data_IF_881731810790
#
_entry.id   IF_881731810790
#
_cell.length_a   1.000
_cell.length_b   1.000
_cell.length_c   1.000
_cell.angle_alpha   90.00
_cell.angle_beta   90.00
_cell.angle_gamma   90.00
#
_symmetry.space_group_name_H-M   'P 1'
#
loop_
_entity.id
_entity.type
_entity.pdbx_description
1 polymer ?
#
# COMPACT_ATOMS: atom_id res chain seq x y z
N UNK A 1 -16.38 -6.15 -18.79
CA UNK A 1 -15.40 -7.53 -19.44
C UNK A 1 -15.51 -7.90 -21.19
N UNK A 2 -16.66 -7.47 -21.79
CA UNK A 2 -17.08 -7.70 -22.93
C UNK A 2 -16.29 -6.98 -24.01
N UNK A 3 -15.78 -5.47 -23.82
CA UNK A 3 -15.23 -4.80 -24.41
C UNK A 3 -13.37 -4.64 -24.14
N UNK A 4 -12.70 -5.31 -22.97
CA UNK A 4 -11.69 -5.46 -22.49
C UNK A 4 -11.32 -7.14 -23.81
N UNK A 5 -12.21 -8.20 -23.63
CA UNK A 5 -11.98 -9.53 -24.27
C UNK A 5 -11.88 -8.47 -26.08
N UNK A 6 -12.82 -8.26 -26.60
CA UNK A 6 -12.76 -7.90 -27.79
C UNK A 6 -11.76 -7.25 -28.40
N UNK A 7 -11.08 -5.65 -27.18
CA UNK A 7 -9.90 -4.93 -27.45
C UNK A 7 -8.67 -5.92 -27.69
N UNK A 8 -8.79 -6.95 -26.30
CA UNK A 8 -7.25 -7.70 -26.38
C UNK A 8 -7.52 -9.08 -26.74
N UNK A 9 -8.42 -9.68 -27.71
CA UNK A 9 -8.74 -10.72 -27.99
C UNK A 9 -8.35 -12.21 -27.03
N UNK A 10 -9.36 -12.12 -25.76
CA UNK A 10 -9.12 -12.85 -24.33
C UNK A 10 -11.01 -13.17 -24.16
N UNK A 11 -11.04 -13.87 -23.78
CA UNK A 11 -12.07 -14.58 -23.12
C UNK A 11 -12.83 -13.60 -22.14
N UNK A 12 -13.72 -13.54 -22.14
CA UNK A 12 -14.51 -12.63 -20.90
C UNK A 12 -15.51 -13.75 -20.31
N UNK A 13 -15.05 -13.90 -19.00
CA UNK A 13 -16.22 -15.30 -18.13
C UNK A 13 -16.60 -14.43 -17.15
N UNK A 14 -17.49 -14.94 -16.06
CA UNK A 14 -17.85 -15.20 -14.73
C UNK A 14 -16.70 -15.62 -14.23
N UNK A 15 -17.11 -15.04 -13.10
CA UNK A 15 -15.85 -15.23 -11.70
C UNK A 15 -16.16 -17.00 -11.52
N UNK A 16 -17.05 -17.14 -11.19
CA UNK A 16 -17.32 -18.73 -11.22
C UNK A 16 -16.93 -19.67 -12.51
N UNK A 17 -16.81 -19.27 -13.76
CA UNK A 17 -16.02 -20.20 -14.71
C UNK A 17 -14.75 -19.62 -14.57
N UNK A 18 -14.18 -18.44 -13.69
CA UNK A 18 -12.60 -18.86 -14.50
C UNK A 18 -12.17 -19.57 -12.80
N UNK A 19 -13.23 -19.61 -11.93
CA UNK A 19 -12.58 -20.50 -10.40
C UNK A 19 -12.46 -22.19 -11.25
N UNK A 20 -13.44 -22.19 -11.73
CA UNK A 20 -13.90 -24.04 -11.72
C UNK A 20 -12.44 -24.20 -13.14
N UNK A 21 -12.20 -23.48 -14.15
CA UNK A 21 -11.02 -23.54 -15.55
C UNK A 21 -9.74 -23.83 -14.58
N UNK A 22 -9.51 -25.17 -15.20
CA UNK A 22 -8.72 -26.16 -14.50
C UNK A 22 -7.54 -25.96 -15.52
N UNK A 23 -7.42 -25.22 -16.50
CA UNK A 23 -5.77 -24.09 -17.51
C UNK A 23 -6.07 -23.01 -16.85
N UNK A 24 -6.40 -22.27 -15.44
CA UNK A 24 -6.12 -21.11 -15.08
C UNK A 24 -5.36 -21.67 -13.77
N UNK A 25 -4.18 -21.17 -13.37
CA UNK A 25 -3.93 -21.64 -12.14
C UNK A 25 -3.52 -20.44 -10.94
N UNK A 26 -3.43 -19.04 -11.63
CA UNK A 26 -2.91 -18.15 -10.78
C UNK A 26 -4.29 -17.19 -11.43
N UNK A 27 -4.86 -16.76 -10.21
CA UNK A 27 -6.30 -15.51 -10.22
C UNK A 27 -5.45 -13.93 -9.69
N UNK A 28 -5.68 -12.98 -10.69
CA UNK A 28 -5.33 -11.34 -10.27
C UNK A 28 -6.24 -11.17 -9.84
N UNK A 29 -6.51 -10.83 -8.63
CA UNK A 29 -7.79 -10.27 -8.38
C UNK A 29 -7.83 -8.51 -7.70
N UNK A 30 -7.96 -8.13 -8.80
CA UNK A 30 -7.99 -6.35 -8.83
C UNK A 30 -9.80 -5.67 -8.91
N UNK A 31 -10.20 -6.39 -7.69
CA UNK A 31 -11.53 -5.71 -7.49
C UNK A 31 -11.50 -4.96 -6.19
N UNK A 32 -12.60 -4.47 -5.65
CA UNK A 32 -12.45 -3.30 -4.29
C UNK A 32 -12.27 -4.09 -2.91
N UNK A 33 -11.40 -3.52 -2.46
CA UNK A 33 -11.12 -4.02 -0.89
C UNK A 33 -12.13 -5.03 -0.32
N UNK A 34 -13.59 -4.74 -0.18
CA UNK A 34 -13.96 -5.03 0.47
C UNK A 34 -14.61 -6.31 -0.01
N UNK A 35 -14.20 -6.70 -1.56
CA UNK A 35 -14.05 -8.14 -2.17
C UNK A 35 -12.99 -9.28 -2.00
N UNK A 36 -11.64 -8.63 -1.74
CA UNK A 36 -10.55 -8.96 -1.42
C UNK A 36 -10.69 -10.61 -1.33
N UNK A 37 -10.86 -10.80 0.25
CA UNK A 37 -10.75 -11.65 1.40
C UNK A 37 -12.27 -12.82 0.71
N UNK A 38 -13.10 -12.68 0.25
CA UNK A 38 -13.92 -13.60 -0.84
C UNK A 38 -13.23 -14.01 -2.34
N UNK A 39 -12.44 -13.16 -2.86
CA UNK A 39 -12.27 -13.70 -4.01
C UNK A 39 -10.97 -14.64 -3.72
N UNK A 40 -9.67 -14.05 -3.04
CA UNK A 40 -9.04 -14.97 -2.41
C UNK A 40 -9.29 -16.21 -1.55
N UNK A 41 -10.23 -16.01 -1.22
CA UNK A 41 -10.91 -17.59 -0.12
C UNK A 41 -11.26 -18.30 -1.01
N UNK A 42 -12.11 -17.89 -1.93
CA UNK A 42 -13.13 -18.48 -3.64
C UNK A 42 -11.78 -19.24 -4.40
N UNK A 43 -11.07 -18.82 -4.88
CA UNK A 43 -9.57 -18.89 -5.45
C UNK A 43 -8.71 -20.10 -4.66
N UNK A 44 -8.51 -19.78 -3.71
CA UNK A 44 -7.69 -21.12 -2.69
C UNK A 44 -8.51 -22.43 -2.88
N UNK A 45 -9.75 -22.11 -2.27
CA UNK A 45 -10.42 -23.48 -1.93
C UNK A 45 -10.44 -24.28 -3.60
N UNK A 46 -10.62 -23.54 -4.47
CA UNK A 46 -10.49 -23.89 -6.08
C UNK A 46 -8.80 -24.37 -6.88
N UNK A 47 -8.23 -24.34 -5.55
CA UNK A 47 -6.85 -24.84 -6.10
C UNK A 47 -6.00 -24.11 -7.07
N UNK A 48 -6.00 -22.30 -6.77
CA UNK A 48 -5.86 -21.75 -7.49
C UNK A 48 -4.81 -20.71 -6.62
N UNK A 49 -3.44 -20.74 -6.92
CA UNK A 49 -2.61 -19.21 -6.23
C UNK A 49 -3.58 -17.86 -6.85
N UNK A 50 -3.65 -17.04 -6.12
CA UNK A 50 -3.81 -15.32 -5.89
C UNK A 50 -2.99 -14.38 -5.79
N UNK A 51 -3.04 -13.29 -6.78
CA UNK A 51 -2.02 -11.78 -6.13
C UNK A 51 -3.27 -10.95 -6.30
N UNK A 52 -3.70 -10.14 -5.12
CA UNK A 52 -4.12 -9.50 -5.19
C UNK A 52 -3.79 -8.02 -5.22
N UNK A 53 -5.06 -6.52 -5.18
CA UNK A 53 -4.67 -5.38 -4.79
C UNK A 53 -4.40 -5.31 -3.66
N UNK A 54 -4.04 -4.56 -3.19
CA UNK A 54 -4.57 -3.87 -1.95
C UNK A 54 -4.75 -3.20 -1.63
N UNK A 55 -5.92 -3.45 -0.24
CA UNK A 55 -4.59 -4.02 0.93
C UNK A 55 -5.44 -5.55 1.14
N UNK A 56 -4.48 -6.57 1.54
CA UNK A 56 -4.86 -7.79 1.34
C UNK A 56 -5.85 -8.39 2.10
N UNK A 57 -6.49 -7.43 2.71
CA UNK A 57 -7.87 -7.58 3.40
C UNK A 57 -8.48 -6.71 4.46
N UNK A 58 -9.41 -6.39 4.96
CA UNK A 58 -10.27 -4.88 5.86
C UNK A 58 -9.56 -5.29 7.24
N UNK A 59 -8.79 -5.69 7.51
CA UNK A 59 -8.15 -6.12 9.23
C UNK A 59 -7.16 -7.34 9.43
N UNK A 60 -6.87 -7.37 10.08
CA UNK A 60 -5.41 -7.90 10.75
C UNK A 60 -6.01 -9.67 10.37
N UNK A 61 -7.29 -10.06 11.19
CA UNK A 61 -7.80 -11.36 11.29
C UNK A 61 -8.58 -12.04 10.07
N UNK A 62 -8.76 -11.20 9.02
CA UNK A 62 -8.72 -12.02 7.95
C UNK A 62 -7.74 -12.04 7.35
N UNK A 63 -6.86 -10.88 7.15
CA UNK A 63 -5.03 -11.37 6.92
C UNK A 63 -4.49 -13.01 7.04
N UNK A 64 -5.02 -12.99 8.64
CA UNK A 64 -4.47 -14.49 9.65
C UNK A 64 -5.16 -15.63 8.64
N UNK A 65 -6.58 -15.22 8.38
CA UNK A 65 -7.41 -16.21 7.89
C UNK A 65 -7.12 -16.61 6.65
N UNK A 66 -6.46 -15.50 5.54
CA UNK A 66 -6.37 -16.25 4.58
C UNK A 66 -5.09 -16.74 4.62
N UNK A 67 -3.71 -16.45 5.37
CA UNK A 67 -2.52 -16.91 5.12
C UNK A 67 -2.94 -18.56 5.78
N UNK A 68 -3.57 -18.88 6.82
CA UNK A 68 -3.73 -20.30 7.26
C UNK A 68 -4.66 -20.71 5.91
N UNK A 69 -5.58 -20.34 5.59
CA UNK A 69 -6.03 -20.87 4.48
C UNK A 69 -4.94 -21.23 3.25
N UNK A 70 -4.28 -20.64 2.84
CA UNK A 70 -2.99 -20.76 1.94
C UNK A 70 -1.91 -21.97 1.95
N UNK A 71 -1.77 -21.85 3.20
CA UNK A 71 -0.54 -22.30 3.82
C UNK A 71 -0.98 -23.95 3.77
N UNK A 72 -2.44 -24.48 4.62
CA UNK A 72 -3.51 -25.54 4.62
C UNK A 72 -3.23 -26.00 3.36
N UNK A 73 -3.37 -25.05 1.85
CA UNK A 73 -3.86 -25.58 1.05
C UNK A 73 -2.45 -25.97 0.10
N UNK A 74 -1.23 -25.60 0.25
CA UNK A 74 -0.40 -25.53 -0.20
C UNK A 74 -0.08 -24.13 -1.39
N UNK A 75 -0.68 -23.40 -1.65
CA UNK A 75 -0.63 -22.14 -2.40
C UNK A 75 -0.33 -21.05 -1.93
N UNK A 76 0.27 -20.13 -2.91
CA UNK A 76 0.78 -18.81 -2.89
C UNK A 76 -0.35 -17.63 -2.87
N UNK A 77 -0.38 -17.01 -1.90
CA UNK A 77 -1.23 -15.44 -2.27
C UNK A 77 -0.10 -14.91 -1.94
N UNK A 78 0.16 -13.33 -3.29
CA UNK A 78 0.93 -12.42 -3.50
C UNK A 78 -0.20 -11.29 -2.99
N UNK A 79 0.00 -10.22 -2.59
CA UNK A 79 -0.37 -8.96 -2.54
C UNK A 79 0.68 -7.91 -3.04
N UNK A 80 -0.67 -7.02 -3.54
CA UNK A 80 0.12 -5.71 -3.68
C UNK A 80 0.40 -4.82 -2.26
N UNK A 81 1.16 -3.61 -1.99
CA UNK A 81 2.15 -3.18 -3.09
C UNK A 81 3.61 -3.52 -3.82
N UNK A 82 3.71 -4.15 -5.01
CA UNK A 82 4.82 -4.66 -5.71
C UNK A 82 6.17 -3.54 -6.36
N UNK A 83 5.71 -2.76 -5.81
CA UNK A 83 6.27 -1.29 -6.72
C UNK A 83 7.99 -1.45 -5.44
N UNK A 84 8.22 -1.51 -4.53
CA UNK A 84 9.01 -1.74 -3.60
C UNK A 84 9.98 -2.49 -4.49
N UNK A 85 9.80 -3.43 -5.49
CA UNK A 85 10.19 -4.61 -6.56
C UNK A 85 11.02 -3.80 -7.46
N UNK A 86 10.84 -2.79 -7.14
CA UNK A 86 10.92 -1.42 -8.66
C UNK A 86 12.80 -1.18 -8.43
N UNK A 87 13.18 -0.99 -9.32
CA UNK A 87 14.37 -0.23 -9.61
C UNK A 87 14.92 0.34 -8.40
N UNK A 88 14.52 1.53 -7.93
CA UNK A 88 14.50 2.36 -6.58
C UNK A 88 14.34 1.55 -5.50
N UNK A 89 13.79 0.80 -5.35
CA UNK A 89 13.33 0.30 -4.01
C UNK A 89 14.40 -1.14 -4.23
N UNK A 90 14.84 -1.98 -5.10
CA UNK A 90 15.52 -2.98 -5.50
C UNK A 90 17.36 -2.49 -5.20
N UNK A 91 17.25 -1.26 -5.81
CA UNK A 91 18.74 0.01 -5.40
C UNK A 91 18.79 0.43 -3.91
N UNK A 92 17.76 0.90 -3.56
CA UNK A 92 17.89 0.76 -1.81
C UNK A 92 18.35 -0.13 -1.12
N UNK A 93 17.10 -1.46 -1.44
CA UNK A 93 17.85 -2.59 -0.65
C UNK A 93 19.55 -2.63 -0.86
N UNK A 94 20.03 -3.05 -2.41
CA UNK A 94 21.07 -3.48 -2.40
C UNK A 94 22.54 -2.85 -2.03
N UNK A 95 21.96 -1.26 -1.52
CA UNK A 95 22.99 -0.37 -0.72
C UNK A 95 23.12 -0.19 0.42
N UNK A 96 21.65 -0.88 1.01
CA UNK A 96 21.86 -0.96 2.66
C UNK A 96 23.02 -2.36 2.90
N UNK A 97 22.77 -3.45 2.05
CA UNK A 97 22.90 -4.77 1.77
C UNK A 97 24.52 -4.73 1.57
N UNK A 98 24.73 -3.57 1.07
CA UNK A 98 26.54 -3.06 0.43
C UNK A 98 27.18 -2.78 2.02
N UNK A 99 26.15 -2.24 3.22
CA UNK A 99 27.14 -1.37 3.98
C UNK A 99 27.28 0.06 3.38
N UNK A 100 26.54 0.63 2.56
CA UNK A 100 26.84 2.19 1.95
C UNK A 100 26.71 2.69 2.68
N UNK A 101 25.77 2.61 3.58
CA UNK A 101 25.13 3.93 4.65
C UNK A 101 25.45 3.32 6.54
N UNK A 102 26.03 2.39 6.61
CA UNK A 102 25.97 1.50 8.03
C UNK A 102 24.56 0.98 8.33
N UNK A 103 24.85 0.65 9.25
CA UNK A 103 23.18 0.33 10.34
C UNK A 103 22.61 1.54 9.72
N UNK A 104 21.30 1.23 9.83
CA UNK A 104 19.89 2.17 9.58
C UNK A 104 19.75 2.07 11.28
N UNK A 105 19.47 3.75 12.07
CA UNK A 105 19.31 3.82 13.25
C UNK A 105 17.85 4.57 13.81
N UNK A 106 18.06 5.18 12.52
CA UNK A 106 16.76 6.30 12.35
C UNK A 106 16.31 6.32 10.91
N UNK A 107 15.07 6.92 10.81
CA UNK A 107 14.41 7.66 9.53
C UNK A 107 13.16 8.58 9.80
N UNK A 108 12.84 8.87 8.81
CA UNK A 108 11.51 9.40 8.45
C UNK A 108 10.61 8.96 7.25
N UNK A 109 9.04 9.09 7.24
CA UNK A 109 8.47 8.77 6.36
C UNK A 109 7.23 10.07 6.20
N UNK A 110 6.75 11.08 5.25
CA UNK A 110 6.07 11.59 5.10
C UNK A 110 5.58 11.26 3.96
N UNK A 111 4.48 10.77 4.09
CA UNK A 111 2.64 10.65 3.06
C UNK A 111 2.30 12.21 3.48
N UNK A 112 2.02 12.85 2.67
CA UNK A 112 1.31 14.62 3.04
C UNK A 112 1.16 14.72 1.92
N UNK A 113 -0.55 15.29 1.47
CA UNK A 113 -0.85 15.55 0.74
C UNK A 113 -2.52 16.21 1.19
N UNK A 114 -2.97 17.03 -0.34
CA UNK A 114 -4.33 17.63 0.30
C UNK A 114 -5.26 16.74 0.01
N UNK A 115 -4.99 15.00 -0.31
CA UNK A 115 -6.26 14.14 -0.26
C UNK A 115 -6.58 13.89 -2.20
N UNK A 116 -7.97 13.39 -2.20
CA UNK A 116 -8.16 12.91 -3.37
C UNK A 116 -9.37 13.61 -4.24
N UNK A 117 -9.98 14.31 -3.20
CA UNK A 117 -11.20 15.10 -3.95
C UNK A 117 -11.18 16.08 -4.80
N UNK A 118 -9.86 16.95 -5.15
CA UNK A 118 -9.80 17.46 -5.92
C UNK A 118 -9.56 17.04 -7.51
N UNK A 119 -8.98 15.58 -8.05
CA UNK A 119 -8.90 14.94 -9.12
C UNK A 119 -9.75 13.94 -9.31
N UNK A 120 -10.21 12.87 -8.30
CA UNK A 120 -10.69 11.85 -8.57
C UNK A 120 -11.86 12.12 -8.60
N UNK A 121 -12.76 11.47 -10.15
CA UNK A 121 -13.92 12.09 -10.28
C UNK A 121 -15.33 11.02 -8.87
N UNK A 122 -14.84 10.17 -8.60
CA UNK A 122 -15.45 9.43 -7.65
C UNK A 122 -14.86 9.54 -6.24
N UNK A 123 -14.69 10.30 -5.21
CA UNK A 123 -13.74 10.38 -4.56
C UNK A 123 -14.17 9.86 -2.94
N UNK A 124 -15.73 9.54 -2.42
CA UNK A 124 -16.09 9.46 -1.29
C UNK A 124 -15.38 8.10 -1.05
N UNK A 125 -15.38 6.88 -1.84
CA UNK A 125 -14.85 5.66 -1.32
C UNK A 125 -13.05 5.93 -0.04
N UNK A 126 -12.67 7.07 -0.17
CA UNK A 126 -11.29 7.59 0.36
C UNK A 126 -11.33 8.20 1.42
N UNK A 127 -12.59 8.31 1.98
CA UNK A 127 -13.08 8.66 3.12
C UNK A 127 -14.09 8.09 3.70
N UNK A 128 -14.03 6.69 3.49
CA UNK A 128 -15.31 6.11 4.53
C UNK A 128 -14.10 5.26 5.20
N UNK A 129 -15.07 4.30 5.98
CA UNK A 129 -14.28 3.35 7.06
C UNK A 129 -13.12 2.06 6.24
N UNK A 130 -11.66 1.72 6.47
CA UNK A 130 -11.01 0.88 6.15
C UNK A 130 -10.73 1.68 4.84
N UNK A 131 -10.57 2.85 4.38
CA UNK A 131 -9.82 3.48 3.63
C UNK A 131 -9.02 4.56 4.93
N UNK A 132 -8.55 5.64 3.96
CA UNK A 132 -7.60 6.98 4.30
C UNK A 132 -6.16 6.86 4.10
N UNK A 133 -5.42 7.92 4.42
CA UNK A 133 -3.87 7.92 4.05
C UNK A 133 -3.36 6.76 3.96
N UNK A 134 -3.19 5.88 5.16
CA UNK A 134 -2.27 4.42 5.61
C UNK A 134 -2.89 3.55 4.82
N UNK A 135 -4.04 3.04 5.02
CA UNK A 135 -4.25 1.85 3.77
C UNK A 135 -4.96 1.68 2.08
N UNK A 136 -4.75 3.49 2.03
CA UNK A 136 -4.43 3.98 0.39
C UNK A 136 -3.31 3.72 -0.19
N UNK A 137 -2.42 5.23 0.64
CA UNK A 137 -0.88 4.71 0.03
C UNK A 137 0.32 4.57 0.96
N UNK A 138 -0.18 4.77 2.38
CA UNK A 138 0.85 4.69 3.21
C UNK A 138 1.52 3.00 3.36
N UNK A 139 0.50 1.70 2.85
CA UNK A 139 1.03 0.84 2.66
C UNK A 139 2.14 0.94 2.12
N UNK A 140 2.44 1.59 1.10
CA UNK A 140 3.45 1.45 -0.04
C UNK A 140 4.79 1.83 0.75
N UNK A 141 4.69 2.91 1.86
CA UNK A 141 5.49 3.64 2.78
C UNK A 141 6.47 2.52 3.51
N UNK A 142 4.92 1.88 4.74
CA UNK A 142 5.31 0.52 5.41
C UNK A 142 6.11 -0.49 4.72
N UNK A 143 5.46 -1.00 3.28
CA UNK A 143 6.10 -2.36 2.74
C UNK A 143 7.68 -1.90 2.50
N UNK A 144 7.83 -0.89 1.93
CA UNK A 144 9.32 -0.34 1.40
C UNK A 144 10.03 -0.19 2.72
N UNK A 145 9.57 0.18 3.84
CA UNK A 145 10.31 0.39 4.98
C UNK A 145 10.64 -0.55 5.91
N UNK A 146 9.72 -1.57 5.46
CA UNK A 146 10.05 -3.39 5.97
C UNK A 146 10.97 -3.80 5.44
N UNK A 147 11.15 -3.95 3.83
CA UNK A 147 12.02 -4.40 2.80
C UNK A 147 13.48 -4.05 3.16
N UNK A 148 13.82 -2.64 3.44
CA UNK A 148 15.09 -2.41 3.77
C UNK A 148 15.20 -2.34 5.09
N UNK A 149 14.69 -2.30 6.15
CA UNK A 149 15.15 -2.22 7.64
C UNK A 149 14.59 -3.60 8.30
N UNK A 150 13.50 -4.07 7.99
CA UNK A 150 13.53 -5.33 8.57
C UNK A 150 11.48 -5.47 9.40
N UNK A 151 11.09 -6.68 10.16
CA UNK A 151 9.82 -6.55 10.36
C UNK A 151 9.66 -5.38 12.05
N UNK A 152 8.60 -4.27 11.93
CA UNK A 152 8.06 -3.40 12.41
C UNK A 152 7.91 -4.33 13.87
N UNK A 153 8.48 -3.89 15.30
CA UNK A 153 8.19 -4.38 16.60
C UNK A 153 7.54 -3.88 17.56
N UNK A 154 6.94 -2.64 17.56
CA UNK A 154 6.09 -1.53 18.15
C UNK A 154 5.78 -0.75 16.68
N UNK A 155 4.20 -0.14 17.42
CA UNK A 155 3.93 1.05 16.74
C UNK A 155 3.25 1.91 17.40
N UNK A 156 3.42 3.42 17.67
CA UNK A 156 2.85 4.22 18.58
C UNK A 156 2.23 5.35 17.67
N UNK A 157 0.38 5.53 17.37
CA UNK A 157 0.77 6.78 16.86
C UNK A 157 -0.45 7.02 17.17
N UNK A 158 -0.55 8.70 16.93
CA UNK A 158 -2.16 9.05 16.99
C UNK A 158 -2.72 9.48 16.14
N UNK A 159 -4.16 9.82 15.76
CA UNK A 159 -4.91 9.82 14.70
C UNK A 159 -5.89 10.85 14.75
N UNK A 160 -6.66 11.23 13.56
CA UNK A 160 -7.38 12.41 13.69
C UNK A 160 -8.15 12.65 12.34
N UNK A 161 -8.89 13.87 12.25
CA UNK A 161 -9.55 14.44 11.07
C UNK A 161 -9.65 16.17 11.18
N UNK A 162 -9.04 16.59 10.13
CA UNK A 162 -9.15 18.20 10.23
C UNK A 162 -10.34 18.33 10.63
N UNK A 163 -11.27 17.65 8.80
CA UNK A 163 -12.78 18.47 9.16
C UNK A 163 -13.75 16.69 9.25
N UNK A 164 -15.15 16.76 9.31
CA UNK A 164 -16.26 16.09 8.88
C UNK A 164 -16.08 15.66 7.92
N UNK A 165 -16.45 17.12 7.12
CA UNK A 165 -16.97 16.93 5.64
C UNK A 165 -15.43 17.67 4.63
N UNK A 166 -15.48 16.87 3.44
CA UNK A 166 -14.77 17.47 2.44
C UNK A 166 -15.57 18.21 1.17
N UNK A 167 -14.92 19.53 0.26
CA UNK A 167 -15.74 19.65 -0.84
C UNK A 167 -15.17 18.85 -2.42
N UNK A 168 -16.04 18.62 -3.01
CA UNK A 168 -15.10 17.97 -4.50
C UNK A 168 -14.93 18.92 -5.14
N UNK A 169 -13.53 19.18 -5.57
CA UNK A 169 -13.40 19.86 -6.49
C UNK A 169 -13.07 19.23 -8.04
N UNK A 170 -12.98 18.23 -8.15
CA UNK A 170 -13.02 17.93 -9.36
C UNK A 170 -14.28 17.48 -10.03
N UNK A 171 -14.26 17.19 -11.57
CA UNK A 171 -15.93 16.95 -12.08
C UNK A 171 -15.95 15.27 -11.81
N UNK A 172 -16.76 15.15 -12.38
CA UNK A 172 -18.51 16.07 -12.57
C UNK A 172 -19.03 16.44 -11.67
N UNK A 173 -18.47 16.15 -10.08
CA UNK A 173 -18.95 16.35 -9.20
C UNK A 173 -18.47 17.47 -8.20
N UNK A 174 -17.83 18.52 -8.79
CA UNK A 174 -17.72 19.60 -8.21
C UNK A 174 -18.68 20.01 -7.18
N UNK A 175 -18.37 20.88 -6.06
CA UNK A 175 -19.53 21.09 -5.23
C UNK A 175 -19.84 20.69 -4.78
N UNK A 176 -19.95 19.28 -4.09
CA UNK A 176 -20.12 18.04 -3.55
C UNK A 176 -19.99 17.90 -2.80
N UNK A 177 -20.60 17.60 -1.81
CA UNK A 177 -19.99 17.03 -0.72
C UNK A 177 -19.85 15.72 0.06
N UNK A 178 -18.35 15.25 0.95
CA UNK A 178 -18.20 13.81 1.23
C UNK A 178 -17.87 13.94 3.18
N UNK A 179 -18.78 13.19 3.09
CA UNK A 179 -18.88 13.04 4.49
C UNK A 179 -17.29 12.17 5.07
N UNK A 180 -16.67 12.27 5.99
CA UNK A 180 -15.26 11.90 6.42
C UNK A 180 -15.30 10.72 7.11
N UNK A 181 -15.33 9.64 6.96
CA UNK A 181 -15.39 8.64 8.36
C UNK A 181 -14.36 7.62 8.78
N UNK A 182 -13.37 8.24 8.27
CA UNK A 182 -12.07 8.01 8.45
C UNK A 182 -11.41 9.12 8.74
N UNK A 183 -9.82 8.77 9.83
CA UNK A 183 -8.84 9.40 10.26
C UNK A 183 -8.23 9.99 8.34
N UNK A 184 -8.14 11.23 8.90
CA UNK A 184 -6.97 12.25 7.18
C UNK A 184 -6.03 12.49 8.09
N UNK A 185 -5.51 12.31 8.75
CA UNK A 185 -4.01 12.32 9.60
C UNK A 185 -3.83 11.24 10.73
N UNK A 186 -2.92 10.86 10.12
CA UNK A 186 -2.38 9.86 11.44
C UNK A 186 -0.85 10.48 11.51
N UNK A 187 0.24 10.33 12.96
CA UNK A 187 1.28 10.43 12.83
C UNK A 187 1.80 9.73 14.16
N UNK A 188 3.15 9.15 14.22
CA UNK A 188 3.75 8.39 14.84
C UNK A 188 5.28 8.10 14.76
N UNK A 189 5.81 6.74 15.70
CA UNK A 189 6.73 6.16 15.21
C UNK A 189 6.72 4.69 15.27
N UNK A 190 7.63 4.04 14.32
CA UNK A 190 7.75 2.66 14.06
C UNK A 190 9.13 2.44 14.66
N UNK A 191 8.84 1.12 16.18
CA UNK A 191 10.16 0.60 16.10
C UNK A 191 10.29 -0.89 15.41
N UNK A 192 11.48 -1.15 14.82
CA UNK A 192 11.90 -2.28 14.25
C UNK A 192 12.89 -3.05 15.23
N UNK A 193 12.44 -4.39 14.79
CA UNK A 193 13.40 -5.91 15.68
C UNK A 193 14.68 -5.36 15.60
N UNK A 194 15.26 -4.50 14.69
CA UNK A 194 16.79 -4.53 14.70
C UNK A 194 17.11 -3.10 15.66
N UNK A 195 16.28 -2.23 16.28
CA UNK A 195 16.08 -1.37 17.03
C UNK A 195 16.57 0.32 16.22
N UNK A 196 16.10 -0.10 15.04
CA UNK A 196 15.91 1.30 14.10
C UNK A 196 14.57 1.79 14.71
N UNK A 197 14.35 3.13 14.34
CA UNK A 197 12.80 4.45 15.20
C UNK A 197 12.78 5.16 13.44
N UNK A 198 11.42 4.84 13.03
CA UNK A 198 10.92 5.32 12.14
C UNK A 198 9.69 6.45 12.57
N UNK A 199 10.01 7.82 12.45
CA UNK A 199 8.83 8.69 12.68
C UNK A 199 8.02 8.83 11.33
N UNK A 200 6.70 9.16 11.17
CA UNK A 200 6.08 9.27 10.44
C UNK A 200 4.94 10.31 10.61
N UNK A 201 4.86 10.55 9.15
CA UNK A 201 3.37 11.45 9.08
C UNK A 201 2.31 10.46 7.98
N UNK A 202 1.31 10.45 7.71
CA UNK A 202 -0.04 10.41 7.02
C UNK A 202 -1.14 10.97 6.93
N UNK A 203 -1.11 11.83 5.97
CA UNK A 203 -1.94 13.16 5.77
C UNK A 203 -2.25 13.33 4.60
N UNK A 204 -3.87 13.52 4.38
CA UNK A 204 -4.08 14.50 3.29
C UNK A 204 -4.73 15.44 3.32
N UNK A 205 -4.15 16.06 5.17
CA UNK A 205 -4.97 17.66 5.20
C UNK A 205 -3.43 18.65 5.10
N UNK A 206 -3.03 18.36 4.09
CA UNK A 206 -1.55 19.50 3.60
C UNK A 206 -1.38 19.35 2.38
N UNK A 207 -1.73 21.06 2.59
CA UNK A 207 -1.30 21.38 0.92
C UNK A 207 -0.07 21.58 -0.09
N UNK A 208 0.58 21.36 0.75
CA UNK A 208 2.52 21.04 0.14
C UNK A 208 2.91 21.21 1.33
N UNK A 209 4.45 20.24 1.31
CA UNK A 209 5.11 20.13 2.19
C UNK A 209 7.00 20.03 1.34
N UNK A 210 8.01 20.18 1.97
CA UNK A 210 9.03 19.77 1.92
C UNK A 210 10.14 18.81 2.72
N UNK A 211 9.12 18.04 3.20
CA UNK A 211 10.37 16.98 3.10
C UNK A 211 10.38 15.51 2.07
N UNK A 212 11.14 15.13 2.75
CA UNK A 212 11.71 14.04 1.86
C UNK A 212 10.84 12.94 1.87
N UNK A 213 10.38 11.98 0.60
CA UNK A 213 9.02 10.80 0.71
C UNK A 213 10.00 9.86 2.16
N UNK A 214 10.87 9.58 1.64
CA UNK A 214 11.75 8.50 3.20
C UNK A 214 12.75 8.92 3.46
N UNK A 215 13.40 9.22 4.30
CA UNK A 215 15.13 9.37 4.88
C UNK A 215 15.32 8.36 5.60
N UNK A 216 16.21 7.92 5.29
CA UNK A 216 17.03 6.57 6.71
C UNK A 216 18.48 7.19 6.75
N UNK A 217 18.56 7.29 8.34
CA UNK A 217 19.83 7.39 8.49
C UNK A 217 20.75 6.34 9.28
N UNK A 218 22.21 6.07 8.71
CA UNK A 218 22.54 4.77 8.88
C UNK A 218 23.50 5.42 10.10
N UNK A 219 24.68 4.79 10.46
CA UNK A 219 26.06 5.11 11.18
C UNK A 219 27.08 5.54 10.84
N UNK A 220 26.71 5.49 9.58
CA UNK A 220 28.33 5.80 8.06
C UNK A 220 27.39 6.63 6.82
N UNK A 221 25.78 7.08 7.08
CA UNK A 221 25.61 7.66 6.26
C UNK A 221 24.27 8.03 6.06
N UNK A 222 23.73 8.83 5.20
CA UNK A 222 22.25 8.68 5.04
C UNK A 222 21.24 8.52 3.80
N UNK A 223 20.43 8.03 3.60
CA UNK A 223 19.95 8.17 2.34
C UNK A 223 18.40 8.47 2.31
N UNK A 224 18.01 9.32 1.19
CA UNK A 224 16.51 9.42 0.72
C UNK A 224 15.99 8.41 -0.22
N UNK A 225 14.82 8.00 -0.17
CA UNK A 225 14.52 6.96 -0.65
C UNK A 225 13.45 8.01 -1.62
N UNK A 226 13.45 7.53 -3.26
CA UNK A 226 12.35 8.31 -3.82
C UNK A 226 10.67 7.43 -3.11
N UNK A 227 9.19 8.45 -3.43
CA UNK A 227 8.19 7.94 -3.11
C UNK A 227 7.95 6.42 -3.84
N UNK A 228 7.71 5.70 -2.51
CA UNK A 228 7.60 4.19 -2.96
C UNK A 228 6.08 4.05 -3.84
N UNK A 229 5.59 4.81 -4.35
CA UNK A 229 4.24 4.35 -5.07
C UNK A 229 4.59 4.67 -6.31
N UNK A 230 6.11 4.26 -6.78
CA UNK A 230 6.60 4.85 -8.00
C UNK A 230 7.82 3.66 -8.34
N UNK A 231 8.53 2.69 -9.04
CA UNK A 231 8.90 1.40 -9.16
C UNK A 231 10.14 2.27 -9.63
N UNK A 232 10.50 3.64 -9.70
CA UNK A 232 11.58 4.60 -10.04
C UNK A 232 11.96 5.89 -9.52
N UNK A 233 13.11 6.18 -9.59
CA UNK A 233 13.26 7.58 -9.12
C UNK A 233 14.38 7.46 -8.02
N UNK A 234 14.94 9.05 -7.70
CA UNK A 234 16.68 9.04 -7.43
C UNK A 234 16.69 8.37 -6.15
N UNK A 235 17.88 7.73 -5.94
CA UNK A 235 18.09 7.64 -4.47
C UNK A 235 19.41 8.62 -4.30
N UNK A 236 19.30 9.61 -3.00
CA UNK A 236 20.02 10.27 -2.64
C UNK A 236 21.40 9.35 -1.78
N UNK A 237 22.40 9.69 -1.91
CA UNK A 237 23.38 9.61 -0.49
C UNK A 237 24.03 10.30 -0.22
N UNK A 238 24.46 10.47 1.50
CA UNK A 238 25.17 11.33 2.40
C UNK A 238 25.79 11.06 2.85
N UNK A 239 27.60 11.12 3.12
CA UNK A 239 28.44 11.01 4.25
C UNK A 239 29.00 11.97 4.41
#
# INVERSE_FOLDING_TARGET
>A
ASNAASKYNVKALSVDEILENKEIELIINLTIPAAHKEIITKSLFNGKHCFSEKPLAMNFTEGIEIEKLANEKGLYVGCAPDTFLGAAGQKARKLIEDNKVGKIVLGTFNLMSHGMEHWHPNPDFFFKPGAGPVFDVGVYYITQLVNLIGPVKQINAISGTATNERTITSQPRYGDKIKVETPTTLMGSLEFQNNAKVQFFCTWDVWKNNHSTIELYGLDGSMIVPDPNFFSGDLLISK
#
